data_IF_004482649676
#
_entry.id   IF_004482649676
#
_cell.length_a   1.000
_cell.length_b   1.000
_cell.length_c   1.000
_cell.angle_alpha   90.00
_cell.angle_beta   90.00
_cell.angle_gamma   90.00
#
_symmetry.space_group_name_H-M   'P 1'
#
loop_
_entity.id
_entity.type
_entity.pdbx_description
1 polymer ?
#
# COMPACT_ATOMS: atom_id res chain seq x y z
N UNK A 1 5.96 -9.06 -9.51
CA UNK A 1 5.31 -9.84 -8.29
C UNK A 1 4.10 -10.59 -8.56
N UNK A 2 4.09 -11.02 -8.13
CA UNK A 2 3.24 -12.57 -7.92
C UNK A 2 1.32 -12.20 -8.01
N UNK A 3 0.95 -12.49 -8.58
CA UNK A 3 -0.82 -12.13 -8.33
C UNK A 3 -1.02 -12.05 -7.08
N UNK A 4 -1.87 -11.68 -6.51
CA UNK A 4 -3.15 -11.58 -5.40
C UNK A 4 -4.42 -12.12 -5.67
N UNK A 5 -4.76 -12.96 -4.73
CA UNK A 5 -6.00 -13.59 -4.92
C UNK A 5 -6.28 -13.02 -3.25
N UNK A 6 -8.16 -13.56 -3.40
CA UNK A 6 -8.68 -13.02 -1.66
C UNK A 6 -9.48 -14.61 -1.33
N UNK A 7 -9.06 -14.97 -0.30
CA UNK A 7 -9.71 -16.45 0.11
C UNK A 7 -10.95 -16.22 0.09
N UNK A 8 -11.96 -17.11 -0.04
CA UNK A 8 -13.37 -16.72 -0.39
C UNK A 8 -13.97 -16.99 0.93
N UNK A 9 -13.20 -18.05 1.55
CA UNK A 9 -13.81 -18.19 2.87
C UNK A 9 -13.60 -17.21 4.40
N UNK A 10 -12.47 -16.82 4.55
CA UNK A 10 -11.58 -16.03 5.54
C UNK A 10 -11.11 -14.59 4.87
N UNK A 11 -11.45 -14.31 3.67
CA UNK A 11 -10.93 -12.98 3.08
C UNK A 11 -10.03 -12.47 3.24
N UNK A 12 -9.03 -13.49 3.55
CA UNK A 12 -7.41 -13.19 3.51
C UNK A 12 -7.24 -12.56 2.00
N UNK A 13 -5.99 -11.51 2.24
CA UNK A 13 -5.28 -11.75 0.87
C UNK A 13 -4.09 -12.79 0.48
N UNK A 14 -4.11 -13.60 -0.28
CA UNK A 14 -2.93 -14.73 -0.64
C UNK A 14 -2.24 -14.45 -1.61
N UNK A 15 -1.29 -15.19 -2.20
CA UNK A 15 -0.59 -15.39 -3.18
C UNK A 15 -0.26 -16.56 -4.07
N UNK A 16 -1.33 -17.15 -2.96
CA UNK A 16 -2.00 -18.79 -3.47
C UNK A 16 -2.81 -18.62 -3.89
N UNK A 17 -3.24 -19.69 -5.17
CA UNK A 17 -4.77 -19.85 -5.62
C UNK A 17 -5.26 -20.45 -4.90
N UNK A 18 -4.92 -21.39 -4.14
CA UNK A 18 -5.54 -22.27 -3.06
C UNK A 18 -5.47 -21.50 -1.50
N UNK A 19 -6.52 -21.54 -1.19
CA UNK A 19 -6.54 -21.02 0.81
C UNK A 19 -8.11 -21.49 1.44
N UNK A 20 -7.84 -21.95 2.69
CA UNK A 20 -9.07 -22.71 3.26
C UNK A 20 -9.63 -23.76 2.34
N UNK A 21 -8.66 -24.26 1.84
CA UNK A 21 -9.29 -26.00 0.59
C UNK A 21 -9.99 -25.37 -0.34
N UNK A 22 -10.11 -24.44 -0.78
CA UNK A 22 -10.69 -23.61 -1.79
C UNK A 22 -10.39 -22.73 -2.55
N UNK A 23 -10.36 -22.51 -3.63
CA UNK A 23 -9.82 -21.74 -5.07
C UNK A 23 -10.05 -20.26 -4.22
N UNK A 24 -9.09 -19.40 -4.63
CA UNK A 24 -9.29 -18.02 -4.06
C UNK A 24 -9.58 -17.02 -5.40
N UNK A 25 -10.27 -16.18 -5.25
CA UNK A 25 -10.69 -15.11 -6.55
C UNK A 25 -9.50 -14.60 -6.22
N UNK A 26 -9.43 -13.86 -7.81
CA UNK A 26 -8.36 -13.22 -8.27
C UNK A 26 -8.69 -12.01 -7.93
N UNK A 27 -7.76 -11.24 -7.33
CA UNK A 27 -7.98 -9.98 -7.16
C UNK A 27 -7.25 -8.58 -7.20
N UNK A 28 -5.59 -8.92 -8.05
CA UNK A 28 -4.52 -7.97 -8.19
C UNK A 28 -4.14 -8.71 -9.03
N UNK A 29 -3.69 -8.37 -10.35
CA UNK A 29 -2.63 -9.33 -11.20
C UNK A 29 -1.52 -8.16 -10.69
N UNK A 30 -0.09 -9.35 -11.22
CA UNK A 30 1.49 -9.15 -10.44
C UNK A 30 1.91 -8.14 -11.18
N UNK A 31 1.68 -7.56 -12.51
CA UNK A 31 1.83 -6.42 -12.99
C UNK A 31 1.31 -5.17 -12.29
N UNK A 32 -0.15 -4.75 -12.56
CA UNK A 32 -0.53 -4.20 -11.62
C UNK A 32 -0.40 -3.73 -10.04
N UNK A 33 0.08 -4.94 -9.35
CA UNK A 33 1.04 -4.93 -8.13
C UNK A 33 2.01 -4.21 -8.13
N UNK A 34 3.21 -4.90 -8.60
CA UNK A 34 4.14 -3.87 -8.97
C UNK A 34 4.53 -2.29 -9.31
N UNK A 35 3.50 -2.27 -9.97
CA UNK A 35 3.14 -0.70 -10.55
C UNK A 35 2.41 0.03 -9.05
N UNK A 36 1.83 -0.22 -8.49
CA UNK A 36 1.50 0.28 -7.13
C UNK A 36 2.20 0.27 -6.03
N UNK A 37 2.96 -0.67 -5.75
CA UNK A 37 4.09 -1.06 -5.00
C UNK A 37 4.98 -0.09 -5.22
N UNK A 38 5.35 0.17 -6.63
CA UNK A 38 6.55 1.27 -7.21
C UNK A 38 6.05 2.57 -6.29
N UNK A 39 4.62 3.06 -6.87
CA UNK A 39 4.81 4.12 -7.11
C UNK A 39 3.72 4.45 -5.07
N UNK A 40 3.31 3.32 -4.62
CA UNK A 40 3.26 3.66 -2.83
C UNK A 40 4.51 4.04 -2.27
N UNK A 41 6.04 3.40 -2.54
CA UNK A 41 7.30 3.80 -2.18
C UNK A 41 7.62 4.50 -2.73
N UNK A 42 7.22 5.05 -3.48
CA UNK A 42 7.75 6.59 -4.25
C UNK A 42 6.91 7.93 -3.72
N UNK A 43 5.90 7.67 -3.25
CA UNK A 43 4.80 8.81 -2.91
C UNK A 43 5.59 8.86 -1.51
N UNK A 44 5.38 7.90 -0.83
CA UNK A 44 5.05 7.97 0.88
C UNK A 44 6.50 7.78 1.21
N UNK A 45 8.14 8.21 0.69
CA UNK A 45 9.29 8.28 0.81
C UNK A 45 9.38 9.48 0.69
N UNK A 46 9.46 10.21 -0.75
CA UNK A 46 9.72 11.31 -1.45
C UNK A 46 8.96 12.32 -1.49
N UNK A 47 7.52 11.84 -2.09
CA UNK A 47 6.75 12.94 -2.72
C UNK A 47 5.38 13.38 -2.90
N UNK A 48 5.28 13.13 -1.34
CA UNK A 48 3.79 12.76 -0.91
C UNK A 48 2.93 14.61 -1.17
N UNK A 49 3.87 15.88 -1.64
CA UNK A 49 2.90 16.73 -2.34
C UNK A 49 2.74 16.80 -4.00
N UNK A 50 3.14 15.58 -4.52
CA UNK A 50 2.56 15.21 -5.99
C UNK A 50 0.65 14.68 -5.75
N UNK A 51 1.04 14.70 -4.73
CA UNK A 51 -1.07 13.88 -4.65
C UNK A 51 -1.35 14.94 -3.65
N UNK A 52 -0.78 16.40 -2.48
CA UNK A 52 -1.36 17.19 -1.64
C UNK A 52 -1.23 16.10 -0.36
N UNK A 53 -0.56 14.27 -0.07
CA UNK A 53 -0.75 13.56 0.89
C UNK A 53 0.01 14.60 1.80
N UNK A 54 -0.36 14.13 3.29
CA UNK A 54 0.43 14.62 4.30
C UNK A 54 0.65 13.48 5.21
N UNK A 55 1.62 13.37 5.62
CA UNK A 55 1.84 12.20 6.95
C UNK A 55 2.07 13.17 8.27
N UNK A 56 1.66 12.52 9.61
CA UNK A 56 2.13 12.73 10.91
C UNK A 56 3.35 12.45 11.13
N UNK A 57 3.41 13.04 12.62
CA UNK A 57 5.53 13.14 13.21
C UNK A 57 5.95 11.50 12.71
N UNK A 58 4.85 10.52 12.96
CA UNK A 58 5.34 9.41 12.92
C UNK A 58 5.13 8.47 11.38
N UNK A 59 4.93 9.42 10.38
CA UNK A 59 4.77 9.01 8.88
C UNK A 59 3.49 8.20 8.77
N UNK A 60 2.83 8.36 9.38
CA UNK A 60 1.34 8.10 8.92
C UNK A 60 0.56 8.47 8.03
N UNK A 61 0.05 8.18 6.98
CA UNK A 61 -0.83 8.78 6.17
C UNK A 61 -2.44 7.82 6.03
N UNK A 62 -3.96 8.69 5.79
CA UNK A 62 -4.90 8.13 5.99
C UNK A 62 -4.60 7.16 4.37
N UNK A 63 -5.24 6.04 4.43
CA UNK A 63 -5.10 5.33 3.23
C UNK A 63 -5.92 5.61 1.85
N UNK A 64 -7.06 6.00 2.89
CA UNK A 64 -8.15 6.71 1.83
C UNK A 64 -7.87 8.36 1.36
N UNK A 65 -6.75 8.98 1.90
CA UNK A 65 -6.21 10.21 1.35
C UNK A 65 -5.29 10.23 0.32
N UNK A 66 -4.42 8.87 0.43
CA UNK A 66 -3.42 8.25 -0.14
C UNK A 66 -4.28 7.72 -1.46
N UNK A 67 -5.15 7.04 -1.80
CA UNK A 67 -5.92 6.58 -2.70
C UNK A 67 -6.61 7.53 -3.48
N UNK A 68 -7.29 8.62 -2.87
CA UNK A 68 -8.01 10.20 -3.31
C UNK A 68 -6.94 10.80 -4.10
N UNK A 69 -5.50 10.75 -3.62
CA UNK A 69 -4.69 11.91 -3.89
C UNK A 69 -4.07 10.90 -5.45
N UNK A 70 -3.85 9.53 -5.47
CA UNK A 70 -3.13 8.67 -6.52
C UNK A 70 -4.52 8.58 -7.89
N UNK A 71 -5.53 9.36 -7.56
CA UNK A 71 -6.50 8.91 -8.30
C UNK A 71 -7.09 10.75 -8.98
N UNK A 72 -7.10 11.70 -8.26
CA UNK A 72 -7.39 12.87 -8.77
C UNK A 72 -6.16 13.68 -8.83
N UNK A 73 -4.85 13.56 -8.19
CA UNK A 73 -3.77 14.83 -8.70
C UNK A 73 -2.65 14.05 -9.20
N UNK A 74 -2.68 12.48 -8.92
CA UNK A 74 -0.97 12.02 -9.52
C UNK A 74 -0.82 12.57 -10.80
N UNK A 75 -0.08 12.38 -11.49
CA UNK A 75 0.55 12.77 -13.08
C UNK A 75 -0.42 11.73 -14.15
N UNK A 76 -0.45 10.70 -13.82
CA UNK A 76 -0.62 9.70 -14.49
C UNK A 76 -2.43 9.23 -14.00
N UNK A 77 -2.79 9.68 -13.28
CA UNK A 77 -3.89 9.37 -12.46
C UNK A 77 -4.74 8.12 -13.04
N UNK A 78 -4.74 8.75 -14.35
CA UNK A 78 -5.79 8.02 -15.41
C UNK A 78 -5.29 6.19 -15.77
N UNK A 79 -3.86 5.88 -15.44
CA UNK A 79 -3.73 4.66 -14.97
C UNK A 79 -4.12 3.95 -13.60
N UNK A 80 -3.87 4.61 -12.79
CA UNK A 80 -4.75 4.59 -11.38
C UNK A 80 -6.12 4.79 -10.85
N UNK A 81 -7.19 4.56 -12.25
CA UNK A 81 -8.30 5.21 -11.63
C UNK A 81 -8.51 3.57 -10.75
N UNK A 82 -8.53 2.32 -10.97
CA UNK A 82 -8.81 0.93 -10.16
C UNK A 82 -8.49 1.52 -8.77
N UNK A 83 -7.36 1.83 -8.66
CA UNK A 83 -7.29 2.08 -7.04
C UNK A 83 -8.17 1.88 -6.34
N UNK A 84 -8.24 1.11 -5.10
CA UNK A 84 -8.95 1.53 -3.75
C UNK A 84 -8.54 1.42 -2.66
N UNK A 85 -8.78 1.23 -1.46
CA UNK A 85 -8.23 1.02 0.17
C UNK A 85 -7.77 -0.75 0.13
N UNK A 86 -8.79 -1.04 -0.51
CA UNK A 86 -8.04 -2.87 -0.34
C UNK A 86 -6.88 -2.84 -1.35
N UNK A 87 -6.72 -2.60 -2.56
CA UNK A 87 -5.53 -2.61 -2.87
C UNK A 87 -4.48 -2.57 -2.23
N UNK A 88 -4.38 -0.69 -2.02
CA UNK A 88 -3.00 -0.73 -1.16
C UNK A 88 -3.02 -1.47 0.15
N UNK A 89 -4.47 -1.82 1.05
CA UNK A 89 -3.88 -3.01 1.95
C UNK A 89 -3.52 -3.79 1.82
N UNK A 90 -4.20 -4.85 0.31
CA UNK A 90 -3.38 -5.96 0.18
C UNK A 90 -2.08 -6.31 -0.25
N UNK A 91 -1.55 -4.80 -1.17
CA UNK A 91 0.31 -4.32 -1.46
C UNK A 91 0.89 -4.37 -0.55
N UNK A 92 0.20 -4.26 0.78
CA UNK A 92 1.16 -3.85 1.86
C UNK A 92 1.02 -4.77 2.41
N UNK A 93 0.09 -5.77 2.73
CA UNK A 93 0.19 -7.05 3.74
C UNK A 93 1.06 -8.02 3.02
N UNK A 94 1.03 -7.94 1.66
CA UNK A 94 1.98 -9.04 0.88
C UNK A 94 3.15 -8.58 0.75
N UNK A 95 3.78 -7.49 1.24
CA UNK A 95 4.80 -7.08 0.41
C UNK A 95 6.26 -7.90 1.35
N UNK A 96 6.71 -8.43 0.34
CA UNK A 96 7.78 -9.57 0.62
C UNK A 96 9.05 -8.72 1.45
N UNK A 97 9.32 -7.44 1.33
CA UNK A 97 10.18 -6.88 1.43
C UNK A 97 10.04 -5.77 2.95
N UNK A 98 8.64 -6.13 3.25
CA UNK A 98 7.53 -5.12 4.38
C UNK A 98 8.08 -3.34 4.46
N UNK A 99 7.74 -3.44 3.52
CA UNK A 99 8.39 -1.36 3.06
C UNK A 99 7.12 -0.82 4.12
N UNK A 100 5.63 -1.36 3.72
CA UNK A 100 4.76 -0.81 4.55
C UNK A 100 4.28 -1.38 5.61
N UNK A 101 3.70 -0.21 6.38
CA UNK A 101 2.81 -0.65 7.89
C UNK A 101 1.29 -0.47 7.47
N UNK A 102 0.52 -0.92 7.95
CA UNK A 102 -0.60 -0.91 7.66
C UNK A 102 -1.55 -0.77 9.24
N UNK A 103 -2.05 0.21 9.79
CA UNK A 103 -2.66 -0.18 11.02
C UNK A 103 -4.18 1.27 11.23
N UNK A 104 -5.86 0.68 11.87
CA UNK A 104 -6.35 1.53 11.93
C UNK A 104 -6.80 2.44 10.61
N UNK A 105 -6.84 1.71 9.20
CA UNK A 105 -6.70 2.64 8.05
C UNK A 105 -5.87 3.66 7.71
N UNK A 106 -4.85 3.62 8.31
CA UNK A 106 -3.34 4.39 8.26
C UNK A 106 -2.52 3.39 7.29
N UNK A 107 -1.67 4.17 6.77
CA UNK A 107 -0.32 3.54 6.46
C UNK A 107 0.83 4.41 5.96
N UNK A 108 2.04 3.76 6.39
CA UNK A 108 3.53 4.62 6.16
C UNK A 108 4.36 3.35 5.64
N UNK A 109 5.23 4.13 5.02
CA UNK A 109 6.74 3.37 4.79
C UNK A 109 7.56 3.39 6.28
N UNK A 110 8.18 1.90 6.39
CA UNK A 110 8.74 1.73 7.17
C UNK A 110 10.22 2.25 7.21
N UNK A 111 10.89 2.63 6.19
CA UNK A 111 12.05 3.10 6.08
C UNK A 111 12.37 3.97 4.71
N UNK A 112 13.36 4.80 4.40
CA UNK A 112 13.50 5.47 2.99
C UNK A 112 13.01 6.28 2.97
N UNK A 113 12.54 7.21 4.11
CA UNK A 113 12.17 8.18 3.94
C UNK A 113 13.55 9.82 3.49
N UNK A 114 12.83 10.43 2.58
CA UNK A 114 14.22 11.88 2.19
C UNK A 114 14.10 12.63 3.61
N UNK A 115 15.21 12.82 3.98
CA UNK A 115 15.10 13.73 5.52
C UNK A 115 14.35 14.90 5.43
N UNK A 116 14.00 15.66 4.39
CA UNK A 116 12.98 16.54 3.64
C UNK A 116 11.57 16.48 4.81
N UNK A 117 11.25 14.93 4.37
CA UNK A 117 9.68 14.80 5.34
C UNK A 117 9.77 15.25 6.82
N UNK A 118 11.08 15.06 7.43
CA UNK A 118 10.55 15.20 9.11
C UNK A 118 10.19 14.35 9.82
N UNK A 119 9.81 12.97 9.36
CA UNK A 119 9.66 11.98 9.66
C UNK A 119 10.04 11.29 10.70
N UNK A 120 9.86 11.73 12.12
CA UNK A 120 10.69 10.09 12.74
C UNK A 120 10.39 8.86 13.15
N UNK A 121 10.74 7.84 12.76
CA UNK A 121 10.07 6.54 12.74
C UNK A 121 10.20 5.86 14.29
N UNK A 122 9.66 5.90 15.09
CA UNK A 122 9.49 4.68 16.16
C UNK A 122 8.97 3.22 15.76
N UNK A 123 9.94 2.38 15.80
CA UNK A 123 9.71 0.99 15.85
C UNK A 123 9.41 0.72 17.24
N UNK A 124 8.12 0.33 17.27
CA UNK A 124 7.70 -0.43 18.66
C UNK A 124 8.48 -1.79 18.23
N UNK A 125 9.49 -1.82 19.24
CA UNK A 125 9.99 -3.44 19.76
C UNK A 125 9.24 -4.01 19.70
N UNK A 126 8.98 -5.24 19.07
CA UNK A 126 8.29 -6.52 19.73
C UNK A 126 8.58 -7.25 21.26
N UNK A 127 7.60 -6.86 21.71
CA UNK A 127 8.05 -7.61 23.37
C UNK A 127 8.08 -8.39 22.90
#
# INVERSE_FOLDING_TARGET
MRDIYRCRVCKVFTEDRVHCGVEAEPFLDGRRREALSKLMSYILRHDLGSIGLSLDSEGWARISDLVQGIRARWRNAKLYKWVTEEHVRAVALLDPKQRFEVRDGMIRARYGHSKRLGVRISYEVDS
#
